data_IF_392155145168
#
_entry.id   IF_392155145168
#
_cell.length_a   1.000
_cell.length_b   1.000
_cell.length_c   1.000
_cell.angle_alpha   90.00
_cell.angle_beta   90.00
_cell.angle_gamma   90.00
#
_symmetry.space_group_name_H-M   'P 1'
#
loop_
_entity.id
_entity.type
_entity.pdbx_description
1 polymer ?
#
# COMPACT_ATOMS: atom_id res chain seq x y z
N UNK A 1 -20.16 -16.38 -6.62
CA UNK A 1 -20.12 -15.58 -5.33
C UNK A 1 -20.20 -16.57 -4.34
N UNK A 2 -20.78 -17.14 -4.13
CA UNK A 2 -21.24 -18.59 -3.07
C UNK A 2 -19.89 -19.87 -2.85
N UNK A 3 -20.04 -19.90 -4.38
CA UNK A 3 -19.01 -21.12 -4.19
C UNK A 3 -17.21 -20.33 -3.93
N UNK A 4 -17.03 -19.20 -4.61
CA UNK A 4 -15.93 -18.68 -4.49
C UNK A 4 -15.75 -17.93 -3.19
N UNK A 5 -16.68 -17.81 -2.21
CA UNK A 5 -16.60 -17.10 -0.95
C UNK A 5 -16.31 -18.76 0.16
N UNK A 6 -17.14 -19.38 -0.35
CA UNK A 6 -16.77 -20.94 0.30
C UNK A 6 -15.17 -21.51 0.16
N UNK A 7 -14.86 -21.20 -0.89
CA UNK A 7 -13.37 -21.41 -0.88
C UNK A 7 -12.27 -20.49 -0.92
N UNK A 8 -12.75 -19.60 0.16
CA UNK A 8 -12.18 -18.51 1.21
C UNK A 8 -11.76 -17.24 0.09
N UNK A 9 -12.01 -17.43 -0.89
CA UNK A 9 -12.20 -16.12 -1.44
C UNK A 9 -12.95 -14.60 -1.23
N UNK A 10 -12.25 -14.01 -0.52
CA UNK A 10 -12.38 -12.27 0.19
C UNK A 10 -13.35 -11.21 -1.14
N UNK A 11 -14.10 -10.57 -1.11
CA UNK A 11 -14.00 -9.25 -1.66
C UNK A 11 -12.86 -8.45 -1.34
N UNK A 12 -12.36 -8.17 -2.28
CA UNK A 12 -11.01 -7.36 -2.36
C UNK A 12 -10.80 -6.45 -3.42
N UNK A 13 -9.26 -5.37 -3.37
CA UNK A 13 -9.30 -4.86 -4.72
C UNK A 13 -8.11 -5.17 -5.40
N UNK A 14 -7.72 -6.39 -5.81
CA UNK A 14 -6.97 -7.33 -5.94
C UNK A 14 -7.15 -8.94 -6.44
N UNK A 15 -6.65 -9.29 -7.54
CA UNK A 15 -6.39 -10.74 -7.56
C UNK A 15 -8.20 -11.29 -7.94
N UNK A 16 -8.42 -12.18 -7.14
CA UNK A 16 -9.64 -13.44 -7.08
C UNK A 16 -10.55 -12.33 -6.24
N UNK A 17 -9.93 -11.74 -5.48
CA UNK A 17 -10.99 -10.69 -4.47
C UNK A 17 -11.63 -9.43 -5.21
N UNK A 18 -10.65 -8.99 -6.13
CA UNK A 18 -11.62 -7.57 -7.03
C UNK A 18 -12.64 -8.43 -8.10
N UNK A 19 -12.22 -9.54 -8.62
CA UNK A 19 -13.24 -10.43 -9.25
C UNK A 19 -14.84 -10.56 -8.69
N UNK A 20 -14.28 -11.53 -7.37
CA UNK A 20 -15.47 -11.50 -6.58
C UNK A 20 -16.38 -10.26 -5.99
N UNK A 21 -15.87 -9.42 -5.72
CA UNK A 21 -16.25 -7.74 -5.55
C UNK A 21 -17.21 -7.51 -6.76
N UNK A 22 -16.26 -6.90 -7.81
CA UNK A 22 -17.13 -6.46 -8.92
C UNK A 22 -18.31 -7.68 -9.13
N UNK A 23 -18.73 -8.77 -9.50
CA UNK A 23 -19.40 -9.66 -9.42
C UNK A 23 -20.74 -9.35 -8.47
N UNK A 24 -20.47 -9.22 -7.06
CA UNK A 24 -21.27 -8.69 -6.16
C UNK A 24 -21.71 -7.16 -6.43
N UNK A 25 -20.83 -6.50 -6.67
CA UNK A 25 -21.55 -5.41 -6.49
C UNK A 25 -22.51 -4.95 -8.42
N UNK A 26 -22.16 -5.52 -8.95
CA UNK A 26 -23.10 -5.83 -10.09
C UNK A 26 -24.35 -6.34 -10.13
N UNK A 27 -24.62 -7.64 -8.82
CA UNK A 27 -25.75 -7.97 -8.98
C UNK A 27 -26.22 -7.10 -7.84
N UNK A 28 -25.93 -6.01 -6.93
CA UNK A 28 -26.33 -5.37 -6.18
C UNK A 28 -27.00 -3.72 -6.71
N UNK A 29 -26.69 -3.98 -7.52
CA UNK A 29 -26.49 -2.55 -8.99
C UNK A 29 -27.84 -2.98 -9.61
N UNK A 30 -27.81 -4.59 -10.17
CA UNK A 30 -28.98 -4.92 -11.00
C UNK A 30 -30.30 -5.02 -10.09
N UNK A 31 -30.40 -5.58 -8.89
CA UNK A 31 -31.47 -5.79 -7.92
C UNK A 31 -31.94 -4.31 -7.17
N UNK A 32 -31.03 -3.20 -7.47
CA UNK A 32 -31.87 -2.00 -6.98
C UNK A 32 -32.48 -1.33 -8.23
N UNK A 33 -32.34 -1.56 -9.47
CA UNK A 33 -32.59 -1.28 -10.67
C UNK A 33 -33.68 -1.77 -10.95
N UNK A 34 -34.04 -3.31 -10.51
CA UNK A 34 -35.15 -4.11 -10.42
C UNK A 34 -36.16 -3.76 -9.28
N UNK A 35 -35.70 -2.71 -8.31
CA UNK A 35 -36.21 -2.11 -7.35
C UNK A 35 -36.68 -2.84 -6.14
N UNK A 36 -35.48 -3.81 -5.96
CA UNK A 36 -34.96 -4.47 -4.60
C UNK A 36 -34.61 -3.77 -3.71
N UNK A 37 -35.16 -3.51 -2.51
CA UNK A 37 -34.59 -2.78 -1.43
C UNK A 37 -34.22 -3.83 0.24
N UNK A 38 -33.27 -3.25 1.02
CA UNK A 38 -32.61 -4.17 1.96
C UNK A 38 -31.73 -5.28 1.79
N UNK A 39 -31.37 -5.96 2.80
CA UNK A 39 -30.63 -7.14 2.34
C UNK A 39 -31.21 -8.04 1.68
N UNK A 40 -30.86 -8.58 0.38
CA UNK A 40 -31.45 -9.75 -0.14
C UNK A 40 -30.56 -10.24 -0.48
N UNK A 41 -29.02 -10.35 -1.10
CA UNK A 41 -28.18 -10.77 -1.58
C UNK A 41 -27.62 -12.07 -0.78
N UNK A 42 -28.65 -11.79 0.90
CA UNK A 42 -27.82 -12.95 1.58
C UNK A 42 -28.99 -14.32 1.30
N UNK A 43 -30.05 -13.89 0.88
CA UNK A 43 -31.51 -15.21 0.53
C UNK A 43 -30.95 -15.81 -0.77
N UNK A 44 -30.44 -15.14 -2.03
CA UNK A 44 -29.65 -15.99 -2.76
C UNK A 44 -29.38 -17.19 -2.44
N UNK A 45 -27.98 -16.51 -1.31
CA UNK A 45 -26.81 -17.18 -0.79
C UNK A 45 -27.57 -18.53 -0.03
N UNK A 46 -28.25 -18.14 0.70
CA UNK A 46 -28.73 -19.17 1.20
C UNK A 46 -29.47 -20.25 0.54
N UNK A 47 -30.73 -20.16 -0.16
CA UNK A 47 -30.84 -20.79 -1.81
C UNK A 47 -29.75 -21.23 -2.17
N UNK A 48 -28.87 -20.73 -2.57
CA UNK A 48 -27.95 -21.90 -3.06
C UNK A 48 -26.98 -23.17 -2.19
N UNK A 49 -26.90 -22.52 -1.06
CA UNK A 49 -27.03 -23.59 -0.37
C UNK A 49 -27.60 -24.95 -0.22
N UNK A 50 -29.22 -24.51 0.12
CA UNK A 50 -30.05 -25.21 0.00
C UNK A 50 -29.77 -26.53 -1.04
N UNK A 51 -30.15 -25.45 -2.41
CA UNK A 51 -29.91 -26.54 -3.53
C UNK A 51 -28.81 -26.97 -4.10
N UNK A 52 -27.56 -26.61 -3.82
CA UNK A 52 -26.15 -27.24 -4.10
C UNK A 52 -25.60 -28.05 -2.65
N UNK A 53 -25.80 -27.92 -1.95
CA UNK A 53 -25.45 -28.26 -0.36
C UNK A 53 -24.97 -30.12 -0.35
N UNK A 54 -26.23 -30.55 -0.92
CA UNK A 54 -25.94 -32.15 -0.88
C UNK A 54 -24.72 -32.41 -1.91
N UNK A 55 -24.71 -31.71 -2.86
CA UNK A 55 -23.30 -31.78 -3.65
C UNK A 55 -22.17 -31.18 -3.17
N UNK A 56 -22.41 -30.29 -2.81
CA UNK A 56 -20.72 -29.21 -2.37
C UNK A 56 -21.13 -28.91 -0.67
N UNK A 57 -20.51 -30.04 0.73
CA UNK A 57 -21.07 -29.98 1.73
C UNK A 57 -20.29 -28.45 2.07
N UNK A 58 -19.17 -27.97 1.32
CA UNK A 58 -18.39 -27.12 1.69
C UNK A 58 -19.30 -25.58 2.01
N UNK A 59 -19.70 -25.80 0.73
CA UNK A 59 -20.96 -24.92 1.06
C UNK A 59 -21.70 -24.63 2.30
N UNK A 60 -21.89 -25.57 2.78
CA UNK A 60 -22.80 -25.95 4.09
C UNK A 60 -21.98 -25.27 5.12
N UNK A 61 -20.71 -25.95 5.60
CA UNK A 61 -19.98 -25.45 6.39
C UNK A 61 -19.40 -24.51 6.44
N UNK A 62 -19.63 -23.56 5.33
CA UNK A 62 -19.15 -21.95 5.60
C UNK A 62 -20.33 -21.43 5.48
N UNK A 63 -21.21 -21.58 5.58
CA UNK A 63 -22.70 -20.81 5.50
C UNK A 63 -22.28 -19.21 5.94
N UNK A 64 -21.89 -19.74 7.46
CA UNK A 64 -21.87 -18.32 8.35
C UNK A 64 -20.76 -17.35 8.23
N UNK A 65 -19.56 -17.93 7.20
CA UNK A 65 -18.69 -17.01 6.48
C UNK A 65 -19.43 -15.99 5.19
N UNK A 66 -20.20 -16.68 4.30
CA UNK A 66 -20.46 -16.44 3.18
C UNK A 66 -21.38 -15.48 3.83
N UNK A 67 -22.63 -15.76 4.73
CA UNK A 67 -23.65 -14.78 5.23
C UNK A 67 -23.04 -13.44 5.57
N UNK A 68 -21.89 -13.32 5.93
CA UNK A 68 -20.76 -12.18 6.57
C UNK A 68 -20.55 -11.58 5.84
N UNK A 69 -19.96 -11.81 4.68
CA UNK A 69 -19.11 -11.05 3.25
C UNK A 69 -20.10 -10.50 2.75
N UNK A 70 -21.20 -11.50 2.11
CA UNK A 70 -22.35 -11.21 1.41
C UNK A 70 -23.12 -9.82 1.74
N UNK A 71 -23.68 -10.07 2.99
CA UNK A 71 -24.09 -8.62 3.83
C UNK A 71 -23.25 -7.45 4.26
N UNK A 72 -21.99 -7.83 4.86
CA UNK A 72 -20.99 -6.36 4.76
C UNK A 72 -21.13 -5.81 3.32
N UNK A 73 -20.52 -6.62 2.22
CA UNK A 73 -20.45 -5.82 0.80
C UNK A 73 -21.75 -5.11 0.53
N UNK A 74 -22.89 -5.68 0.54
CA UNK A 74 -24.33 -5.64 0.39
C UNK A 74 -24.97 -3.98 0.74
N UNK A 75 -24.88 -3.74 2.08
CA UNK A 75 -24.77 -3.15 3.04
C UNK A 75 -23.60 -1.68 2.69
N UNK A 76 -22.48 -2.25 2.51
CA UNK A 76 -21.63 -0.55 2.09
C UNK A 76 -21.51 -0.49 1.03
N UNK A 77 -21.34 -1.02 0.27
CA UNK A 77 -22.13 -0.77 -1.81
C UNK A 77 -23.22 -0.34 -1.58
N UNK A 78 -24.29 -0.51 -1.28
CA UNK A 78 -25.40 -0.26 -1.43
C UNK A 78 -25.48 1.24 -0.84
N UNK A 79 -24.82 2.09 0.25
CA UNK A 79 -24.77 3.29 0.71
C UNK A 79 -23.98 3.71 -0.51
N UNK A 80 -22.83 3.22 -1.33
CA UNK A 80 -22.44 4.10 -2.46
C UNK A 80 -23.18 4.30 -3.33
N UNK A 81 -23.59 3.05 -3.96
CA UNK A 81 -24.60 3.30 -4.77
C UNK A 81 -25.59 4.34 -5.11
N UNK A 82 -26.79 4.43 -3.66
CA UNK A 82 -27.58 5.43 -3.24
C UNK A 82 -26.81 7.06 -3.93
N UNK A 83 -25.69 6.74 -3.24
CA UNK A 83 -25.12 8.54 -3.29
C UNK A 83 -24.44 8.91 -4.62
N UNK A 84 -24.17 7.66 -5.51
CA UNK A 84 -23.02 7.68 -6.77
C UNK A 84 -24.00 7.53 -8.20
N UNK A 85 -25.39 6.87 -7.94
CA UNK A 85 -26.40 6.74 -8.96
C UNK A 85 -27.33 8.12 -9.33
N UNK A 86 -27.95 8.89 -8.28
CA UNK A 86 -28.01 10.08 -8.83
C UNK A 86 -26.94 11.18 -9.66
N UNK A 87 -26.05 10.91 -9.15
CA UNK A 87 -25.21 12.03 -9.92
C UNK A 87 -24.46 11.16 -11.28
N UNK A 88 -24.40 10.01 -11.08
CA UNK A 88 -24.45 9.30 -13.00
C UNK A 88 -25.59 9.58 -13.25
N UNK A 89 -26.86 9.36 -13.24
CA UNK A 89 -28.07 10.22 -14.03
C UNK A 89 -27.70 11.48 -14.34
N UNK A 90 -27.48 12.33 -13.46
CA UNK A 90 -27.14 13.86 -13.79
C UNK A 90 -25.82 13.93 -14.88
N UNK A 91 -25.10 13.25 -15.27
CA UNK A 91 -23.57 12.87 -15.91
C UNK A 91 -24.65 12.58 -17.41
N UNK A 92 -25.10 11.64 -17.35
CA UNK A 92 -25.63 11.11 -18.39
C UNK A 92 -26.66 12.18 -19.04
N UNK A 93 -27.72 12.45 -18.50
CA UNK A 93 -28.92 13.61 -18.64
C UNK A 93 -27.84 14.49 -19.52
N UNK A 94 -26.67 15.12 -18.87
CA UNK A 94 -25.93 16.49 -19.46
C UNK A 94 -25.90 16.14 -20.56
N UNK A 95 -24.51 14.41 -20.71
CA UNK A 95 -24.13 14.14 -21.67
C UNK A 95 -25.36 14.10 -23.26
N UNK A 96 -26.18 13.77 -23.01
CA UNK A 96 -27.46 13.52 -23.89
C UNK A 96 -27.79 14.89 -24.40
N UNK A 97 -27.83 15.49 -23.63
CA UNK A 97 -28.49 16.80 -23.56
C UNK A 97 -27.45 17.80 -24.72
N UNK A 98 -26.34 17.40 -23.99
CA UNK A 98 -24.84 17.88 -25.07
C UNK A 98 -24.78 17.33 -26.89
N UNK A 99 -25.90 16.17 -26.52
CA UNK A 99 -25.31 15.20 -28.04
C UNK A 99 -24.09 14.57 -28.07
N UNK A 100 -23.30 14.01 -26.82
CA UNK A 100 -22.38 13.78 -26.85
C UNK A 100 -22.60 12.23 -26.54
N UNK A 101 -21.52 11.26 -27.23
CA UNK A 101 -21.34 9.74 -27.15
C UNK A 101 -20.51 9.36 -26.33
N UNK A 102 -20.27 10.01 -25.36
CA UNK A 102 -19.26 9.75 -24.07
C UNK A 102 -19.33 10.98 -22.75
N UNK A 103 -19.26 10.21 -21.59
CA UNK A 103 -18.94 11.12 -20.32
C UNK A 103 -17.41 11.43 -20.33
N UNK A 104 -17.36 12.24 -19.53
CA UNK A 104 -15.72 12.99 -19.26
C UNK A 104 -14.84 11.77 -18.45
N UNK A 105 -13.38 12.02 -18.52
CA UNK A 105 -13.19 11.37 -17.82
C UNK A 105 -12.90 11.81 -16.31
N UNK A 106 -13.45 13.75 -16.45
CA UNK A 106 -13.69 13.77 -15.50
C UNK A 106 -14.85 13.73 -14.19
N UNK A 107 -15.66 13.44 -15.43
CA UNK A 107 -17.12 12.81 -14.60
C UNK A 107 -16.71 11.67 -13.87
N UNK A 108 -16.19 10.66 -15.00
CA UNK A 108 -15.68 9.34 -14.64
C UNK A 108 -15.09 9.52 -12.92
N UNK A 109 -14.30 10.25 -13.05
CA UNK A 109 -12.95 9.91 -12.06
C UNK A 109 -13.84 10.77 -10.61
N UNK A 110 -14.26 11.55 -10.92
CA UNK A 110 -15.23 12.11 -9.59
C UNK A 110 -15.82 11.43 -8.73
N UNK A 111 -16.89 10.29 -9.58
CA UNK A 111 -17.57 9.43 -9.54
C UNK A 111 -16.96 8.14 -8.38
N UNK A 112 -15.43 7.79 -9.24
CA UNK A 112 -14.58 6.90 -8.54
C UNK A 112 -14.53 7.25 -6.85
N UNK A 113 -13.50 8.82 -7.20
CA UNK A 113 -12.26 9.37 -6.18
C UNK A 113 -13.36 9.47 -4.86
N UNK A 114 -14.60 10.64 -5.39
CA UNK A 114 -14.91 10.85 -4.24
C UNK A 114 -16.11 10.52 -3.35
N UNK A 115 -17.18 9.56 -4.84
CA UNK A 115 -18.01 8.80 -4.61
C UNK A 115 -18.66 7.64 -4.15
N UNK A 116 -16.43 6.74 -4.22
CA UNK A 116 -16.37 5.41 -4.60
C UNK A 116 -17.15 4.26 -5.24
N UNK A 117 -17.39 5.41 -6.11
CA UNK A 117 -18.35 4.60 -7.44
C UNK A 117 -17.63 3.56 -8.39
N UNK A 118 -17.67 2.15 -8.35
CA UNK A 118 -16.37 1.55 -8.85
C UNK A 118 -16.34 1.91 -11.01
N UNK A 119 -15.48 1.99 -11.25
CA UNK A 119 -15.06 2.64 -12.63
C UNK A 119 -15.78 1.29 -13.80
N UNK A 120 -15.57 0.27 -13.42
CA UNK A 120 -15.98 -0.57 -14.49
C UNK A 120 -17.45 -0.71 -14.03
N UNK A 121 -18.30 -0.12 -12.68
CA UNK A 121 -19.41 0.01 -13.24
C UNK A 121 -20.68 1.14 -13.80
N UNK A 122 -19.38 2.19 -13.54
CA UNK A 122 -19.69 3.19 -14.45
C UNK A 122 -19.92 3.15 -15.59
N UNK A 123 -18.63 2.22 -16.67
CA UNK A 123 -18.58 1.96 -17.92
C UNK A 123 -19.21 0.78 -18.36
N UNK A 124 -20.11 0.30 -17.33
CA UNK A 124 -20.97 -0.80 -17.56
C UNK A 124 -22.45 -0.11 -17.81
N UNK A 125 -22.72 0.57 -17.22
CA UNK A 125 -23.96 1.45 -16.69
C UNK A 125 -23.76 2.51 -18.02
N UNK A 126 -23.01 2.96 -18.35
CA UNK A 126 -22.63 4.10 -19.43
C UNK A 126 -23.41 3.65 -21.62
N UNK A 127 -22.30 2.00 -20.92
CA UNK A 127 -22.20 1.48 -22.44
C UNK A 127 -24.06 0.92 -22.42
N UNK A 128 -24.61 0.62 -21.87
CA UNK A 128 -26.08 0.50 -21.59
C UNK A 128 -26.78 1.45 -22.75
N UNK A 129 -26.30 2.46 -22.49
CA UNK A 129 -27.46 3.77 -22.95
C UNK A 129 -26.54 4.58 -24.03
N UNK A 130 -25.84 2.97 -24.54
CA UNK A 130 -24.99 4.21 -25.84
C UNK A 130 -23.95 5.02 -25.79
N UNK A 131 -23.68 5.29 -24.23
CA UNK A 131 -22.02 6.38 -24.13
C UNK A 131 -20.96 5.29 -24.15
N UNK A 132 -19.74 6.40 -23.71
CA UNK A 132 -18.48 5.57 -23.80
C UNK A 132 -17.94 6.65 -22.72
N UNK A 133 -17.16 5.71 -22.13
CA UNK A 133 -16.07 6.67 -21.33
C UNK A 133 -14.52 7.06 -21.39
N UNK A 134 -13.88 7.91 -21.46
CA UNK A 134 -12.65 8.42 -21.53
C UNK A 134 -11.64 7.03 -20.78
N UNK A 135 -11.14 6.37 -21.56
CA UNK A 135 -10.45 5.53 -20.64
C UNK A 135 -9.23 6.14 -20.46
N UNK A 136 -8.43 6.52 -21.59
CA UNK A 136 -7.16 6.94 -21.55
C UNK A 136 -7.54 8.52 -20.41
N UNK A 137 -7.97 9.44 -20.67
CA UNK A 137 -8.29 10.61 -19.66
C UNK A 137 -8.18 9.74 -18.40
N UNK A 138 -8.86 9.44 -17.53
CA UNK A 138 -9.07 8.09 -16.84
C UNK A 138 -8.44 8.15 -15.75
N UNK A 139 -7.06 7.26 -16.92
CA UNK A 139 -6.06 6.91 -16.59
C UNK A 139 -5.17 7.73 -16.26
N UNK A 140 -4.99 8.53 -17.04
CA UNK A 140 -4.12 9.81 -16.56
C UNK A 140 -4.10 10.68 -15.67
N UNK A 141 -5.87 10.64 -15.26
CA UNK A 141 -6.33 10.96 -13.83
C UNK A 141 -5.80 10.12 -12.62
N UNK A 142 -5.97 8.94 -12.36
CA UNK A 142 -5.43 8.21 -11.90
C UNK A 142 -3.74 7.97 -11.50
N UNK A 143 -3.17 8.38 -12.64
CA UNK A 143 -1.82 8.51 -12.42
C UNK A 143 -1.29 9.69 -11.88
N UNK A 144 -2.05 10.66 -11.92
CA UNK A 144 -2.05 11.76 -11.73
C UNK A 144 -2.37 11.95 -10.42
N UNK A 145 -3.40 11.11 -9.59
CA UNK A 145 -4.08 10.82 -8.14
C UNK A 145 -3.04 10.16 -7.23
N UNK A 146 -2.12 9.37 -7.93
CA UNK A 146 -1.16 8.31 -7.25
C UNK A 146 -0.10 8.90 -7.39
N UNK A 147 0.46 9.82 -8.38
CA UNK A 147 1.25 10.80 -8.41
C UNK A 147 1.44 12.20 -7.51
N UNK A 148 0.40 12.52 -7.35
CA UNK A 148 -0.24 13.59 -6.26
C UNK A 148 0.05 12.89 -4.36
N UNK A 149 -0.57 11.49 -4.36
CA UNK A 149 -0.52 11.21 -2.86
C UNK A 149 0.79 10.67 -2.76
N UNK A 150 1.80 10.58 -3.83
CA UNK A 150 3.45 9.91 -3.27
C UNK A 150 3.89 11.19 -3.45
N UNK A 151 3.82 12.57 -4.31
CA UNK A 151 3.89 13.80 -4.00
C UNK A 151 3.42 14.59 -3.00
N UNK A 152 2.18 14.14 -2.33
CA UNK A 152 2.02 15.00 -0.57
C UNK A 152 2.23 13.86 0.10
N UNK A 153 2.64 12.51 0.10
CA UNK A 153 3.45 11.72 0.42
C UNK A 153 5.36 12.29 0.59
N UNK A 154 5.84 12.75 -0.34
CA UNK A 154 7.29 12.95 -0.91
C UNK A 154 6.80 14.74 -1.19
N UNK A 155 7.03 15.79 -0.94
CA UNK A 155 6.86 17.35 -0.80
C UNK A 155 7.26 17.43 -2.33
N UNK A 156 6.20 17.84 -3.05
CA UNK A 156 5.81 18.39 -4.92
C UNK A 156 7.15 19.25 -5.27
N UNK A 157 7.14 19.34 -6.44
CA UNK A 157 7.68 19.33 -7.61
C UNK A 157 9.26 19.29 -7.61
N UNK A 158 10.10 19.87 -6.41
CA UNK A 158 11.40 19.31 -6.58
C UNK A 158 11.68 17.75 -6.52
N UNK A 159 10.54 17.29 -5.90
CA UNK A 159 11.01 15.38 -5.30
C UNK A 159 10.89 14.77 -6.96
N UNK A 160 10.17 15.26 -8.39
CA UNK A 160 10.37 14.75 -9.67
C UNK A 160 11.69 14.98 -10.17
N UNK A 161 12.40 16.10 -10.18
CA UNK A 161 14.25 16.51 -10.67
C UNK A 161 14.83 15.71 -8.97
N UNK A 162 14.48 15.22 -7.93
CA UNK A 162 15.14 14.91 -7.30
C UNK A 162 15.51 13.06 -7.24
N UNK A 163 14.54 12.84 -7.70
CA UNK A 163 14.23 11.07 -8.42
C UNK A 163 14.97 11.14 -9.45
N UNK A 164 15.00 11.88 -10.59
CA UNK A 164 15.54 11.81 -11.81
C UNK A 164 17.18 12.10 -11.63
N UNK A 165 17.14 13.02 -10.52
CA UNK A 165 19.06 13.00 -10.48
C UNK A 165 19.18 11.45 -9.70
N UNK A 166 18.83 11.35 -8.85
CA UNK A 166 19.37 9.86 -7.87
C UNK A 166 19.56 8.58 -9.06
N UNK A 167 18.22 8.23 -10.05
CA UNK A 167 18.82 7.49 -11.34
C UNK A 167 19.93 7.69 -11.97
N UNK A 168 20.05 8.87 -12.38
CA UNK A 168 20.92 9.37 -13.33
C UNK A 168 22.41 9.11 -12.46
N UNK A 169 22.40 9.77 -11.16
CA UNK A 169 23.92 9.21 -10.36
C UNK A 169 24.13 7.65 -9.82
N UNK A 170 22.96 6.91 -9.67
CA UNK A 170 22.51 5.43 -9.43
C UNK A 170 23.89 4.98 -10.59
N UNK A 171 24.32 5.15 -12.03
CA UNK A 171 24.47 4.55 -13.14
C UNK A 171 25.95 5.49 -13.16
N UNK A 172 26.55 5.69 -12.10
CA UNK A 172 27.91 6.34 -11.69
C UNK A 172 28.79 5.20 -10.98
N UNK A 173 30.04 4.48 -11.06
CA UNK A 173 30.35 3.67 -10.19
C UNK A 173 29.92 2.41 -10.40
N UNK A 174 30.59 1.42 -9.40
CA UNK A 174 30.07 0.33 -9.38
C UNK A 174 28.76 0.19 -8.29
N UNK A 175 27.89 -0.72 -8.55
CA UNK A 175 26.82 -1.60 -7.70
C UNK A 175 27.49 -1.37 -6.04
N UNK A 176 26.70 -1.14 -5.18
CA UNK A 176 27.20 -1.00 -3.65
C UNK A 176 26.36 -2.36 -3.32
N UNK A 177 27.25 -3.27 -2.42
CA UNK A 177 27.49 -4.49 -1.61
C UNK A 177 26.84 -4.17 -0.65
N UNK A 178 25.40 -4.88 -0.16
CA UNK A 178 24.95 -4.51 1.31
C UNK A 178 25.43 -5.50 1.90
N UNK A 179 26.12 -5.14 2.97
CA UNK A 179 26.53 -5.87 4.15
C UNK A 179 25.93 -5.43 5.62
N UNK A 180 25.08 -4.90 5.75
CA UNK A 180 24.19 -4.46 6.52
C UNK A 180 23.61 -5.65 7.48
N UNK A 181 23.43 -6.90 7.05
CA UNK A 181 23.09 -7.78 7.61
C UNK A 181 24.13 -8.13 9.10
N UNK A 182 24.84 -8.30 8.55
CA UNK A 182 26.22 -8.72 9.22
C UNK A 182 26.69 -7.87 10.38
N UNK A 183 27.15 -6.14 9.22
CA UNK A 183 27.96 -5.64 10.44
C UNK A 183 27.05 -4.24 10.41
N UNK A 184 27.40 -2.91 10.97
CA UNK A 184 26.70 -1.99 11.46
C UNK A 184 28.31 -0.78 11.67
N UNK A 185 28.98 -1.90 10.79
CA UNK A 185 30.23 -0.65 10.70
C UNK A 185 31.40 -1.19 9.57
N UNK A 186 31.61 -0.43 8.35
CA UNK A 186 32.55 -1.00 7.50
C UNK A 186 33.48 -0.23 7.08
N UNK A 187 34.86 -0.58 6.72
CA UNK A 187 35.46 0.13 6.26
C UNK A 187 35.60 0.15 4.50
N UNK A 188 35.40 0.85 3.81
CA UNK A 188 34.80 0.95 2.46
C UNK A 188 35.48 2.43 1.10
N UNK A 189 35.11 1.97 -0.12
CA UNK A 189 35.71 3.13 -0.94
C UNK A 189 34.60 3.91 -1.23
N UNK A 190 34.48 5.19 -1.57
CA UNK A 190 33.58 5.93 -1.76
C UNK A 190 33.38 5.56 -3.55
N UNK A 191 32.70 4.92 -4.20
CA UNK A 191 32.98 4.47 -5.56
C UNK A 191 32.54 5.54 -6.82
N UNK A 192 31.66 6.79 -5.96
CA UNK A 192 30.85 8.02 -6.66
C UNK A 192 30.54 8.90 -5.80
N UNK A 193 30.90 10.37 -5.71
CA UNK A 193 30.36 11.33 -5.12
C UNK A 193 30.12 12.64 -5.88
N UNK A 194 28.84 13.08 -5.29
CA UNK A 194 28.03 14.34 -6.18
C UNK A 194 27.65 15.51 -5.39
N UNK A 195 28.10 16.49 -4.95
CA UNK A 195 28.13 17.76 -4.33
C UNK A 195 26.74 18.58 -4.68
N UNK A 196 25.13 18.61 -4.09
CA UNK A 196 24.66 19.43 -4.65
C UNK A 196 23.60 19.61 -3.87
N UNK A 197 23.74 21.18 -4.25
CA UNK A 197 23.47 22.61 -2.54
C UNK A 197 23.49 22.53 -1.22
N UNK A 198 24.84 21.68 -0.91
CA UNK A 198 24.91 22.42 0.20
C UNK A 198 24.72 20.11 0.88
N UNK A 199 24.31 19.78 -0.18
CA UNK A 199 23.98 18.02 0.71
C UNK A 199 25.08 17.15 -0.65
N UNK A 200 25.02 16.23 -0.54
CA UNK A 200 25.49 15.26 -1.44
C UNK A 200 25.16 13.87 -1.28
N UNK A 201 25.04 13.60 -2.76
CA UNK A 201 24.66 11.87 -3.01
C UNK A 201 26.48 11.20 -2.93
N UNK A 202 26.55 9.93 -2.72
CA UNK A 202 27.32 9.32 -2.50
C UNK A 202 26.90 7.82 -2.57
N UNK A 203 28.43 6.89 -3.32
CA UNK A 203 27.75 5.42 -3.49
C UNK A 203 29.20 4.60 -2.65
N UNK A 204 29.21 3.81 -1.78
CA UNK A 204 29.89 2.75 -1.08
C UNK A 204 30.20 1.76 -1.48
N UNK A 205 31.16 1.30 -1.82
CA UNK A 205 31.47 -0.01 -2.57
C UNK A 205 30.82 -1.13 -2.04
N UNK A 206 30.64 -0.98 -0.63
CA UNK A 206 30.54 -1.84 0.60
C UNK A 206 29.54 -0.99 1.55
N UNK A 207 27.93 -1.08 1.44
CA UNK A 207 27.56 -0.52 2.57
C UNK A 207 26.64 -1.58 3.94
N UNK A 208 26.72 -0.77 5.04
CA UNK A 208 26.26 -1.54 6.19
C UNK A 208 24.80 -0.78 6.01
N UNK A 209 24.35 0.19 5.39
CA UNK A 209 23.11 0.84 5.71
C UNK A 209 21.76 -0.04 4.68
N UNK A 210 20.84 -0.09 5.61
CA UNK A 210 19.73 -0.40 4.80
C UNK A 210 18.52 0.21 4.30
N UNK A 211 18.70 0.23 2.79
CA UNK A 211 18.19 1.20 2.21
C UNK A 211 16.57 1.25 2.33
N UNK A 212 15.48 1.86 1.92
CA UNK A 212 14.00 2.08 3.08
C UNK A 212 13.34 1.05 1.88
N UNK A 213 12.85 0.26 2.79
CA UNK A 213 11.74 -0.91 1.84
C UNK A 213 11.03 -1.46 2.72
N UNK A 214 9.95 -2.58 2.19
CA UNK A 214 9.09 -3.55 2.96
C UNK A 214 8.68 -2.68 4.16
N UNK A 215 8.12 -1.27 3.90
CA UNK A 215 7.71 -0.62 5.25
C UNK A 215 8.62 -0.23 6.48
N UNK A 216 9.92 -0.37 6.43
CA UNK A 216 11.11 0.23 7.12
C UNK A 216 11.81 1.27 6.58
N UNK A 217 11.84 2.09 7.51
CA UNK A 217 12.38 3.20 6.74
C UNK A 217 14.15 3.11 6.94
N UNK A 218 14.50 3.59 6.32
CA UNK A 218 15.91 3.73 5.44
C UNK A 218 17.18 4.39 7.30
N UNK A 219 18.12 3.46 6.87
CA UNK A 219 19.13 3.60 8.02
C UNK A 219 19.70 4.90 7.84
N UNK A 220 20.42 5.68 9.45
CA UNK A 220 20.81 6.94 9.22
C UNK A 220 22.18 7.05 9.63
N UNK A 221 22.97 7.72 9.95
CA UNK A 221 24.35 7.13 10.63
C UNK A 221 25.28 8.24 10.18
N UNK A 222 26.63 7.85 9.70
CA UNK A 222 27.79 8.98 9.86
C UNK A 222 28.68 8.22 8.76
N UNK A 223 29.51 9.01 7.73
CA UNK A 223 30.74 8.87 6.85
C UNK A 223 31.83 9.23 7.85
N UNK A 224 32.93 8.67 7.89
CA UNK A 224 34.32 9.25 8.58
C UNK A 224 35.50 8.68 8.05
N UNK A 225 36.68 9.92 7.91
CA UNK A 225 37.66 9.61 7.47
C UNK A 225 38.37 10.68 7.99
N UNK A 226 39.88 10.88 7.63
CA UNK A 226 40.82 12.07 7.97
C UNK A 226 40.77 13.04 7.79
N UNK A 227 39.75 13.55 7.36
CA UNK A 227 39.54 14.79 6.67
C UNK A 227 38.13 15.45 7.34
N UNK A 228 37.63 14.23 8.24
CA UNK A 228 36.17 14.97 8.93
C UNK A 228 34.98 13.79 9.05
N UNK A 229 33.45 13.96 8.99
CA UNK A 229 32.97 13.07 9.07
C UNK A 229 31.33 14.24 8.48
N UNK A 230 30.48 12.79 7.65
CA UNK A 230 29.37 13.46 7.77
C UNK A 230 28.03 12.80 7.73
N UNK A 231 26.77 13.14 7.91
CA UNK A 231 25.93 12.70 8.63
C UNK A 231 25.39 11.58 6.97
N UNK A 232 24.56 10.29 7.40
CA UNK A 232 23.87 10.06 6.32
C UNK A 232 22.10 9.99 6.19
N UNK A 233 21.81 10.93 5.76
CA UNK A 233 20.65 11.60 6.20
C UNK A 233 19.37 10.49 5.28
N UNK A 234 19.58 9.51 4.41
CA UNK A 234 18.52 9.16 3.73
C UNK A 234 19.16 7.91 2.83
N UNK A 235 19.19 6.49 2.42
CA UNK A 235 19.44 5.35 1.59
C UNK A 235 18.21 5.33 0.81
N UNK A 236 18.66 5.29 -0.19
CA UNK A 236 17.69 5.25 -1.42
C UNK A 236 17.93 3.96 -2.13
N UNK A 237 17.14 3.25 -2.65
CA UNK A 237 17.22 2.05 -3.00
C UNK A 237 17.00 2.24 -4.33
N UNK A 238 17.67 1.69 -6.09
CA UNK A 238 17.70 2.01 -7.45
C UNK A 238 17.73 0.52 -7.89
N UNK A 239 17.00 -0.47 -7.75
CA UNK A 239 17.18 -1.45 -8.65
C UNK A 239 17.66 -2.20 -7.63
N UNK A 240 19.00 -3.09 -7.60
CA UNK A 240 19.92 -3.57 -7.01
C UNK A 240 21.01 -3.27 -6.06
N UNK A 241 20.63 -2.05 -6.54
CA UNK A 241 21.77 -0.38 -6.04
C UNK A 241 21.35 0.37 -5.09
N UNK A 242 22.14 1.25 -4.49
CA UNK A 242 21.56 2.08 -3.68
C UNK A 242 22.68 3.35 -3.39
N UNK A 243 21.77 4.64 -3.24
CA UNK A 243 22.36 5.91 -3.07
C UNK A 243 22.32 6.61 -1.95
N UNK A 244 23.35 7.16 -0.99
CA UNK A 244 23.09 8.07 -0.05
C UNK A 244 23.16 8.99 -0.04
N UNK A 245 22.09 10.06 0.17
CA UNK A 245 22.28 10.93 0.94
C UNK A 245 22.51 11.43 1.87
N UNK A 246 23.83 12.38 1.86
CA UNK A 246 24.62 12.62 2.92
C UNK A 246 24.12 14.76 3.59
N UNK A 247 24.09 14.07 4.62
CA UNK A 247 24.53 15.93 4.68
C UNK A 247 25.52 16.32 5.61
N UNK A 248 26.11 17.48 6.09
CA UNK A 248 27.15 18.10 6.74
C UNK A 248 26.60 17.64 8.08
N UNK A 249 27.70 17.20 8.96
CA UNK A 249 27.07 16.86 10.58
C UNK A 249 27.40 18.46 11.40
N UNK A 250 26.31 18.20 12.32
CA UNK A 250 25.78 19.89 12.64
C UNK A 250 26.92 20.11 13.45
N UNK A 251 26.87 21.60 12.99
CA UNK A 251 27.62 22.80 13.56
C UNK A 251 29.15 22.75 12.45
N UNK A 252 29.67 21.87 12.03
CA UNK A 252 30.73 22.33 11.14
C UNK A 252 30.45 22.24 9.42
N UNK A 253 31.89 23.49 8.60
CA UNK A 253 31.07 23.08 7.53
C UNK A 253 31.95 21.66 6.40
N UNK A 254 31.07 21.67 5.62
CA UNK A 254 31.42 20.67 4.52
C UNK A 254 32.69 20.44 3.80
N UNK A 255 33.49 19.51 4.42
CA UNK A 255 34.40 18.79 3.93
C UNK A 255 33.97 17.33 3.39
N UNK A 256 33.61 17.20 2.16
CA UNK A 256 33.36 15.99 1.43
C UNK A 256 34.51 15.19 1.73
N UNK A 257 33.97 13.90 1.03
CA UNK A 257 35.41 12.91 1.47
C UNK A 257 35.65 12.98 0.21
N UNK A 258 36.82 12.63 -0.52
CA UNK A 258 37.46 13.01 -1.96
C UNK A 258 36.63 11.83 -2.77
N UNK A 259 36.48 11.25 -4.33
CA UNK A 259 36.04 10.22 -4.65
C UNK A 259 36.96 9.53 -4.75
N UNK A 260 36.70 8.36 -4.33
CA UNK A 260 37.79 6.96 -4.22
C UNK A 260 38.23 7.24 -2.79
N UNK A 261 38.39 7.62 -1.72
CA UNK A 261 38.62 7.72 -0.58
C UNK A 261 38.21 6.68 0.11
N UNK A 262 38.75 6.28 1.54
CA UNK A 262 38.13 4.87 2.07
C UNK A 262 37.74 5.87 3.32
N UNK A 263 36.45 5.29 3.75
CA UNK A 263 35.97 6.02 4.77
C UNK A 263 35.37 5.04 5.72
N UNK A 264 35.01 5.07 6.92
CA UNK A 264 34.57 3.91 8.06
C UNK A 264 33.47 4.35 7.50
N UNK A 265 31.98 3.51 7.25
CA UNK A 265 30.73 3.63 7.43
C UNK A 265 29.58 3.04 8.85
N UNK A 266 29.25 3.67 9.49
CA UNK A 266 28.57 3.65 10.62
C UNK A 266 27.38 3.76 10.74
N UNK A 267 26.98 2.85 11.13
CA UNK A 267 25.24 3.00 11.34
C UNK A 267 24.81 3.25 12.74
N UNK A 268 24.04 4.21 12.68
CA UNK A 268 23.50 4.38 14.40
C UNK A 268 22.67 3.02 14.67
N UNK A 269 23.15 2.65 15.32
CA UNK A 269 22.58 1.29 16.40
C UNK A 269 21.61 1.64 16.75
N UNK A 270 21.14 2.67 17.64
CA UNK A 270 20.04 2.83 18.37
C UNK A 270 18.70 2.92 17.51
N UNK A 271 18.92 3.62 16.41
CA UNK A 271 17.69 3.60 15.48
C UNK A 271 17.49 2.29 15.11
N UNK A 272 18.07 1.55 14.73
CA UNK A 272 18.47 0.32 13.84
C UNK A 272 17.86 -0.78 14.86
N UNK A 273 18.32 -0.97 15.87
CA UNK A 273 17.67 -1.83 16.73
C UNK A 273 16.49 -1.88 17.02
N UNK A 274 16.21 -0.67 17.12
CA UNK A 274 14.77 0.07 17.63
C UNK A 274 13.20 -0.30 16.11
N UNK A 275 14.05 0.07 15.35
CA UNK A 275 13.70 -0.51 13.75
C UNK A 275 13.20 -1.61 13.45
N UNK A 276 14.71 -2.50 13.62
CA UNK A 276 14.39 -4.40 14.12
C UNK A 276 13.70 -4.72 14.71
N UNK A 277 13.17 -4.35 16.40
CA UNK A 277 12.29 -4.71 17.09
C UNK A 277 10.60 -4.48 16.49
N UNK A 278 10.30 -2.81 15.89
CA UNK A 278 9.30 -2.98 15.46
C UNK A 278 9.01 -3.70 14.11
N UNK A 279 10.20 -3.98 13.49
CA UNK A 279 10.17 -4.78 12.34
C UNK A 279 9.35 -6.07 12.89
N UNK A 280 10.17 -7.09 13.84
CA UNK A 280 9.59 -8.19 14.45
C UNK A 280 8.29 -8.03 14.90
N UNK A 281 7.94 -6.96 15.48
CA UNK A 281 6.85 -6.70 16.23
C UNK A 281 5.49 -6.34 15.17
N UNK A 282 6.23 -6.34 13.94
CA UNK A 282 5.21 -6.28 12.68
C UNK A 282 4.75 -7.37 12.28
N UNK A 283 5.71 -8.31 12.35
CA UNK A 283 5.56 -9.91 11.91
C UNK A 283 5.14 -10.36 13.35
N UNK A 284 4.22 -10.43 14.34
CA UNK A 284 4.44 -10.76 15.42
C UNK A 284 2.62 -10.40 15.67
N UNK A 285 2.96 -9.04 15.46
CA UNK A 285 1.35 -8.41 15.36
C UNK A 285 0.46 -9.12 13.92
N UNK A 286 0.67 -9.21 12.73
CA UNK A 286 0.39 -9.72 11.74
C UNK A 286 -0.13 -11.49 11.94
N UNK A 287 0.80 -12.10 12.97
CA UNK A 287 0.25 -13.45 13.17
C UNK A 287 -0.61 -13.33 14.15
N UNK A 288 -0.71 -12.59 15.39
CA UNK A 288 -1.75 -12.47 16.70
C UNK A 288 -3.16 -12.07 15.77
N UNK A 289 -3.21 -10.95 14.48
CA UNK A 289 -4.04 -10.66 14.04
C UNK A 289 -5.26 -11.94 13.21
N UNK A 290 -3.81 -12.78 12.85
CA UNK A 290 -4.74 -13.95 11.89
C UNK A 290 -5.15 -14.60 13.25
N UNK A 291 -4.71 -15.50 14.04
CA UNK A 291 -4.96 -16.17 15.29
C UNK A 291 -6.49 -15.17 16.15
N UNK A 292 -6.58 -14.54 15.79
CA UNK A 292 -7.78 -13.94 16.65
C UNK A 292 -8.77 -13.83 15.47
N UNK A 293 -8.42 -13.02 14.58
CA UNK A 293 -9.64 -12.54 13.88
C UNK A 293 -9.95 -13.57 12.25
N UNK A 294 -8.98 -14.25 12.14
CA UNK A 294 -8.87 -15.22 11.05
C UNK A 294 -8.12 -15.27 10.10
N UNK A 295 -7.84 -16.11 8.93
CA UNK A 295 -7.36 -15.50 7.54
C UNK A 295 -7.07 -14.99 7.12
N UNK A 296 -8.27 -14.71 6.79
CA UNK A 296 -8.39 -13.25 5.68
C UNK A 296 -7.89 -11.88 6.03
N UNK A 297 -7.51 -11.88 7.41
CA UNK A 297 -6.30 -10.60 8.01
C UNK A 297 -5.36 -10.64 6.94
N UNK A 298 -4.89 -9.79 5.83
CA UNK A 298 -3.68 -9.25 4.71
C UNK A 298 -3.50 -7.69 5.49
N UNK A 299 -2.08 -7.85 5.29
CA UNK A 299 -1.41 -6.17 5.35
C UNK A 299 -1.94 -5.20 3.66
N UNK A 300 -2.02 -4.31 4.77
CA UNK A 300 -2.88 -3.32 3.58
C UNK A 300 -1.72 -2.37 3.31
N UNK A 301 -0.64 -1.96 4.71
CA UNK A 301 0.68 -1.35 4.62
C UNK A 301 1.13 -1.10 6.01
N UNK A 302 2.60 -0.93 5.57
CA UNK A 302 3.11 -0.32 7.42
C UNK A 302 4.23 0.51 6.75
N UNK A 303 4.19 0.87 8.44
CA UNK A 303 5.35 1.89 8.81
C UNK A 303 6.15 1.25 9.75
N UNK A 304 7.70 1.06 9.38
CA UNK A 304 8.47 0.79 10.43
C UNK A 304 9.31 1.97 10.73
N UNK A 305 9.43 2.46 11.90
CA UNK A 305 10.17 3.81 12.39
C UNK A 305 10.89 3.67 13.47
N UNK A 306 12.25 3.89 14.47
CA UNK A 306 12.63 3.93 15.29
C UNK A 306 11.51 4.35 16.70
N UNK A 307 11.13 5.03 16.30
CA UNK A 307 9.84 5.92 17.35
C UNK A 307 8.53 5.20 17.19
N UNK A 308 7.75 4.59 15.83
CA UNK A 308 6.41 3.93 16.22
C UNK A 308 6.50 2.80 14.78
N UNK A 309 5.54 2.23 15.43
CA UNK A 309 4.82 1.09 14.12
C UNK A 309 3.69 1.33 13.75
N UNK A 310 3.63 1.55 12.26
CA UNK A 310 2.07 1.28 11.77
C UNK A 310 2.01 0.01 11.44
N UNK A 311 0.66 -0.72 11.27
CA UNK A 311 0.16 -1.53 10.68
C UNK A 311 -1.21 -1.91 10.10
N UNK A 312 -1.52 -1.21 8.86
CA UNK A 312 -2.67 -1.63 8.25
C UNK A 312 -3.12 -2.56 7.36
N UNK A 313 -4.40 -3.22 7.77
CA UNK A 313 -4.88 -4.82 7.55
C UNK A 313 -5.99 -4.71 7.13
N UNK A 314 -6.58 -5.66 6.41
CA UNK A 314 -7.72 -5.96 5.71
C UNK A 314 -8.81 -6.77 6.69
N UNK A 315 -9.45 -5.61 7.48
CA UNK A 315 -11.21 -6.35 8.01
C UNK A 315 -12.00 -5.36 8.30
N UNK A 316 -12.96 -6.16 8.06
CA UNK A 316 -15.02 -5.39 7.74
C UNK A 316 -15.06 -4.67 8.76
N UNK A 317 -14.52 -4.43 9.79
CA UNK A 317 -14.82 -3.97 10.93
C UNK A 317 -14.35 -3.59 11.94
N UNK A 318 -14.75 -2.34 12.82
CA UNK A 318 -13.34 -1.69 13.81
C UNK A 318 -13.17 -2.72 14.76
N UNK A 319 -11.81 -3.23 15.33
CA UNK A 319 -11.85 -4.23 16.64
C UNK A 319 -12.55 -4.12 17.84
N UNK A 320 -13.11 -4.77 18.51
CA UNK A 320 -13.20 -4.72 19.68
C UNK A 320 -12.11 -4.39 20.69
N UNK A 321 -12.54 -3.60 21.93
CA UNK A 321 -11.30 -3.73 23.28
C UNK A 321 -10.95 -4.70 22.98
N UNK A 322 -11.87 -5.76 23.58
CA UNK A 322 -11.35 -7.25 23.69
C UNK A 322 -10.58 -7.67 22.68
N UNK A 323 -10.77 -7.24 21.62
CA UNK A 323 -10.18 -8.04 20.37
C UNK A 323 -8.26 -7.41 20.10
N UNK A 324 -8.42 -6.31 20.81
CA UNK A 324 -7.42 -5.27 21.15
C UNK A 324 -6.44 -5.59 22.27
N UNK A 325 -6.85 -5.99 23.14
CA UNK A 325 -6.50 -6.34 24.50
C UNK A 325 -5.80 -8.18 24.10
N UNK A 326 -6.40 -8.91 23.23
CA UNK A 326 -6.06 -10.05 23.18
C UNK A 326 -4.95 -10.03 22.24
N UNK A 327 -4.71 -9.45 21.29
CA UNK A 327 -3.69 -9.79 20.80
C UNK A 327 -2.25 -8.96 21.26
N UNK A 328 -2.88 -7.52 21.89
CA UNK A 328 -1.30 -7.57 22.51
C UNK A 328 -1.17 -8.60 23.77
N UNK A 329 -1.58 -8.53 24.51
CA UNK A 329 -1.24 -10.08 25.52
C UNK A 329 -1.03 -10.90 24.72
N UNK A 330 -1.17 -11.30 23.45
CA UNK A 330 -0.66 -12.62 22.92
C UNK A 330 0.78 -12.08 21.95
N UNK A 331 0.74 -11.21 21.51
CA UNK A 331 2.42 -10.67 21.18
C UNK A 331 3.12 -10.42 21.95
N UNK A 332 2.52 -10.26 23.12
CA UNK A 332 3.68 -9.62 24.82
C UNK A 332 4.22 -11.52 25.04
N UNK A 333 2.62 -12.24 25.19
CA UNK A 333 3.19 -13.52 25.21
C UNK A 333 4.45 -14.40 24.73
N UNK A 334 4.36 -14.11 23.31
CA UNK A 334 5.34 -14.61 22.25
C UNK A 334 6.85 -13.89 22.40
N UNK A 335 6.88 -12.98 22.82
CA UNK A 335 7.91 -11.86 22.88
C UNK A 335 8.41 -12.56 24.62
N UNK A 336 7.93 -12.70 25.47
CA UNK A 336 7.92 -13.18 26.89
C UNK A 336 8.83 -14.67 26.55
N UNK A 337 8.06 -15.38 26.00
CA UNK A 337 8.55 -16.87 25.45
C UNK A 337 9.98 -17.38 24.99
N UNK A 338 10.27 -15.98 23.93
CA UNK A 338 11.42 -15.93 23.38
C UNK A 338 12.03 -17.19 21.87
N UNK A 339 10.92 -17.36 21.73
CA UNK A 339 10.79 -18.30 20.56
C UNK A 339 11.91 -18.07 19.80
N UNK A 340 12.28 -18.98 18.80
CA UNK A 340 13.49 -18.90 17.83
C UNK A 340 12.92 -17.35 16.13
#
# INVERSE_FOLDING_TARGET
>A
MTFLLAAGVVPSNEDRGYVLRRVMRRAIQRGRALGLEGSWLGDFTDRTIEMMGGAHPQVVMEKERIDRWVRAEEESFGKTLDRGTALLEEIVDRALEDKNSWISADDAFKLHDTYGFPYDLTREMVEELGLSVDDQGFDELMEQQRNQSRSNAAGGSEGADRHGRILAFAGQGSESEFVGYEYLRSETGIGALETVNGTALAKLEQSPFYAEGGGQVADTGRLIWDGGQVEVADVIRVGDDQVLELKPAAGGDAAWPPAGATVEAVVDRESRFRTMRNHTATHLLHAALRERLGTHVHQAGSSVRPDKLRFDFSHGEAMTPEDITWVEDRVNGWIKDGDP
#
